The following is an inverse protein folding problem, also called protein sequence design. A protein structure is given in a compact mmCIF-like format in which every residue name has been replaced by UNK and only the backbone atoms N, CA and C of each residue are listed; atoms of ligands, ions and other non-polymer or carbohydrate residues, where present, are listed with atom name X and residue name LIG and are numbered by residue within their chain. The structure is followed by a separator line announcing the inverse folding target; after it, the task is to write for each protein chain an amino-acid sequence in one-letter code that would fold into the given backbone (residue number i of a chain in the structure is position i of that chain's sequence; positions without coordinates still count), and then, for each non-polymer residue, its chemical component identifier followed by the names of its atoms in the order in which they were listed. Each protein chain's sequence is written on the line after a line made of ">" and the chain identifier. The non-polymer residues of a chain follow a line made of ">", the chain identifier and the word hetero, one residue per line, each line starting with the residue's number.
data_IF_780203553755
#
_entry.id   IF_780203553755
#
_cell.length_a   1.000
_cell.length_b   1.000
_cell.length_c   1.000
_cell.angle_alpha   90.00
_cell.angle_beta   90.00
_cell.angle_gamma   90.00
#
_symmetry.space_group_name_H-M   'P 1'
#
loop_
_entity.id
_entity.type
_entity.pdbx_description
1 polymer ?
#
# COMPACT_ATOMS: atom_id res chain seq x y z
N UNK A 1 9.07 24.52 20.55
CA UNK A 1 10.75 23.33 20.83
C UNK A 1 10.08 22.72 19.24
N UNK A 2 11.21 22.67 18.15
CA UNK A 2 11.67 22.09 16.76
C UNK A 2 11.42 20.41 17.05
N UNK A 3 10.80 19.86 17.12
CA UNK A 3 10.63 18.25 17.47
C UNK A 3 11.24 17.36 15.69
N UNK A 4 12.94 17.03 15.98
CA UNK A 4 13.54 16.81 14.86
C UNK A 4 12.83 15.78 13.98
N UNK A 5 11.87 14.35 14.35
CA UNK A 5 11.38 13.50 13.80
C UNK A 5 10.42 14.53 13.17
N UNK A 6 9.10 14.98 13.89
CA UNK A 6 7.84 15.50 13.16
C UNK A 6 8.09 16.55 12.20
N UNK A 7 8.90 17.51 12.48
CA UNK A 7 9.10 18.39 11.72
C UNK A 7 10.75 18.60 10.67
N UNK A 8 11.24 17.74 10.67
CA UNK A 8 12.48 17.70 9.75
C UNK A 8 12.65 16.17 9.25
N UNK A 9 12.97 15.20 9.93
CA UNK A 9 13.02 14.12 9.79
C UNK A 9 11.59 13.30 8.47
N UNK A 10 10.84 13.57 8.97
CA UNK A 10 9.32 12.73 8.24
C UNK A 10 9.00 13.56 6.94
N UNK A 11 9.17 14.76 7.04
CA UNK A 11 8.63 15.62 5.77
C UNK A 11 9.60 15.30 4.67
N UNK A 12 11.20 15.51 5.00
CA UNK A 12 12.26 15.04 4.37
C UNK A 12 11.87 13.41 3.25
N UNK A 13 11.60 12.93 4.07
CA UNK A 13 11.32 11.23 4.01
C UNK A 13 10.33 11.11 2.94
N UNK A 14 8.67 11.95 3.64
CA UNK A 14 7.79 11.84 2.41
C UNK A 14 7.71 12.65 1.44
N UNK A 15 8.72 13.38 1.07
CA UNK A 15 9.20 14.43 -0.53
C UNK A 15 10.27 13.12 -1.25
N UNK A 16 10.94 12.39 -0.78
CA UNK A 16 11.72 11.26 -1.20
C UNK A 16 11.08 10.23 -2.86
N UNK A 17 11.76 10.25 -3.62
CA UNK A 17 11.27 9.10 -5.38
C UNK A 17 11.86 7.80 -4.83
N UNK A 18 12.98 7.55 -4.04
CA UNK A 18 13.17 6.63 -3.56
C UNK A 18 12.95 6.00 -2.51
N UNK A 19 11.80 4.74 -2.77
CA UNK A 19 10.77 4.05 -1.64
C UNK A 19 11.52 2.93 -0.96
N UNK A 20 13.00 2.21 -1.68
CA UNK A 20 13.84 1.48 -1.38
C UNK A 20 14.97 2.34 -0.74
N UNK A 21 15.26 3.24 -0.66
CA UNK A 21 16.67 4.22 0.75
C UNK A 21 15.59 4.37 1.53
N UNK A 22 14.21 4.48 1.34
CA UNK A 22 13.27 5.21 2.79
C UNK A 22 12.80 3.34 3.66
N UNK A 23 12.91 2.73 2.80
CA UNK A 23 12.99 1.42 3.13
C UNK A 23 13.78 0.74 3.97
N UNK A 24 15.46 0.62 3.36
CA UNK A 24 16.45 0.61 4.06
C UNK A 24 16.83 1.13 5.17
N UNK A 25 16.90 2.58 4.92
CA UNK A 25 16.69 3.63 6.48
C UNK A 25 16.26 3.47 7.63
N UNK A 26 14.77 3.45 6.81
CA UNK A 26 13.67 2.74 7.70
C UNK A 26 14.22 1.32 8.79
N UNK A 27 14.32 0.61 8.56
CA UNK A 27 15.06 -0.78 8.99
C UNK A 27 16.27 -0.42 9.73
N UNK A 28 17.33 0.26 8.95
CA UNK A 28 18.83 0.10 9.80
C UNK A 28 18.68 1.64 10.48
N UNK A 29 17.83 2.65 11.03
CA UNK A 29 17.38 3.57 11.74
C UNK A 29 17.00 3.43 13.38
N UNK A 30 15.63 2.58 13.28
CA UNK A 30 14.86 2.35 13.72
C UNK A 30 15.29 1.44 15.22
N UNK A 31 16.75 1.01 15.09
CA UNK A 31 17.29 0.66 16.60
C UNK A 31 17.54 1.88 17.22
N UNK A 32 18.39 2.85 16.24
CA UNK A 32 18.76 4.08 16.76
C UNK A 32 17.97 5.40 17.25
N UNK A 33 16.88 5.28 16.89
CA UNK A 33 15.79 6.18 17.09
C UNK A 33 14.70 5.74 18.12
N UNK A 34 14.69 4.29 18.37
CA UNK A 34 14.15 3.69 19.40
C UNK A 34 14.80 3.94 20.79
N UNK A 35 16.28 4.08 20.55
CA UNK A 35 16.95 4.31 21.58
C UNK A 35 17.15 5.41 22.73
N UNK A 36 16.60 6.27 21.83
CA UNK A 36 16.38 7.67 22.37
C UNK A 36 14.72 7.21 23.44
N UNK A 37 14.01 6.69 24.20
CA UNK A 37 13.13 6.24 24.35
C UNK A 37 13.90 5.86 26.06
N UNK A 38 14.97 5.95 26.36
CA UNK A 38 15.79 5.57 27.74
C UNK A 38 16.07 6.60 28.23
N UNK A 39 16.52 7.69 27.60
CA UNK A 39 16.88 9.65 27.78
C UNK A 39 15.37 10.42 27.62
N UNK A 40 14.55 9.92 26.85
CA UNK A 40 13.77 11.14 26.87
C UNK A 40 12.22 10.30 26.67
N UNK A 41 10.67 10.91 26.38
CA UNK A 41 9.68 9.75 26.18
C UNK A 41 9.76 9.39 24.99
N UNK A 42 9.37 8.24 25.04
CA UNK A 42 9.25 6.90 23.82
C UNK A 42 8.77 7.85 22.14
N UNK A 43 9.50 7.92 21.49
CA UNK A 43 8.70 8.34 20.20
C UNK A 43 7.63 7.87 19.72
N UNK A 44 6.57 7.18 20.53
CA UNK A 44 5.80 6.62 19.96
C UNK A 44 5.08 7.11 18.26
N UNK A 45 4.78 7.81 18.03
CA UNK A 45 4.82 8.62 16.97
C UNK A 45 5.91 8.38 15.63
N UNK A 46 7.02 8.46 16.18
CA UNK A 46 7.93 8.11 14.88
C UNK A 46 8.22 6.29 15.04
N UNK A 47 7.80 6.02 16.13
CA UNK A 47 7.47 4.13 16.23
C UNK A 47 6.24 4.12 15.28
N UNK A 48 5.61 3.99 15.08
CA UNK A 48 4.64 4.11 14.09
C UNK A 48 5.02 3.95 12.83
N UNK A 49 5.51 5.39 12.18
CA UNK A 49 6.21 5.55 10.53
C UNK A 49 7.30 4.42 10.48
N UNK A 50 7.84 4.09 11.24
CA UNK A 50 9.09 3.61 11.50
C UNK A 50 8.41 1.79 10.95
N UNK A 51 7.69 1.27 11.93
CA UNK A 51 7.35 -0.06 12.26
C UNK A 51 6.58 0.20 10.72
N UNK A 52 5.27 0.93 10.35
CA UNK A 52 5.10 0.46 9.41
C UNK A 52 6.06 0.30 7.89
N UNK A 53 6.86 1.57 7.85
CA UNK A 53 8.52 0.95 6.62
C UNK A 53 8.68 0.40 6.84
N UNK A 54 9.65 -0.38 7.98
CA UNK A 54 10.11 -1.86 8.32
C UNK A 54 9.00 -2.73 7.92
N UNK A 55 7.77 -2.99 8.88
CA UNK A 55 6.96 -3.86 7.93
C UNK A 55 6.57 -4.22 6.25
N UNK A 56 6.25 -2.66 5.81
CA UNK A 56 6.30 -2.84 4.05
C UNK A 56 7.85 -3.18 3.48
N UNK A 57 8.68 -3.14 3.91
CA UNK A 57 10.06 -3.95 3.55
C UNK A 57 10.18 -5.35 3.97
N UNK A 58 9.40 -5.73 4.56
CA UNK A 58 9.67 -6.99 4.69
C UNK A 58 8.37 -7.52 4.34
N UNK A 59 7.32 -7.32 4.07
CA UNK A 59 6.37 -7.99 2.92
C UNK A 59 7.07 -7.96 1.84
N UNK A 60 7.69 -6.26 1.36
CA UNK A 60 8.02 -6.72 -0.44
C UNK A 60 9.14 -7.99 -0.82
N UNK A 61 9.75 -7.78 0.37
CA UNK A 61 11.03 -9.43 0.53
C UNK A 61 9.83 -10.57 0.27
N UNK A 62 9.00 -10.85 1.39
CA UNK A 62 8.30 -11.84 0.89
C UNK A 62 7.34 -11.56 -0.76
N UNK A 63 6.92 -10.65 -1.09
CA UNK A 63 6.01 -10.78 -2.25
C UNK A 63 6.97 -11.34 -3.22
N UNK A 64 8.60 -10.93 -3.36
CA UNK A 64 9.59 -11.40 -4.58
C UNK A 64 9.67 -12.89 -4.52
N UNK A 65 9.42 -13.58 -3.13
CA UNK A 65 9.60 -14.91 -3.26
C UNK A 65 8.56 -15.59 -3.14
N UNK A 66 7.19 -14.67 -3.43
CA UNK A 66 5.61 -15.25 -3.67
C UNK A 66 5.62 -15.35 -5.50
N UNK A 67 6.54 -14.26 -5.69
CA UNK A 67 6.78 -14.44 -7.22
C UNK A 67 7.55 -15.68 -7.63
N UNK A 68 8.64 -16.14 -7.06
CA UNK A 68 9.39 -17.26 -6.94
C UNK A 68 8.74 -18.65 -7.12
N UNK A 69 7.65 -18.58 -5.90
CA UNK A 69 7.04 -19.71 -5.79
C UNK A 69 5.77 -20.15 -6.99
N UNK A 70 5.33 -18.41 -7.60
CA UNK A 70 4.71 -18.82 -8.62
C UNK A 70 5.30 -19.29 -9.69
N UNK A 71 6.23 -18.92 -10.31
CA UNK A 71 7.39 -19.65 -11.18
C UNK A 71 7.39 -20.75 -11.05
N UNK A 72 8.34 -21.46 -10.29
CA UNK A 72 8.56 -22.71 -9.85
C UNK A 72 7.71 -23.62 -9.60
N UNK A 73 5.92 -23.28 -9.53
CA UNK A 73 4.92 -24.03 -9.50
C UNK A 73 4.88 -23.83 -10.50
N UNK A 74 4.41 -23.08 -12.03
CA UNK A 74 4.43 -23.71 -12.93
C UNK A 74 5.42 -24.57 -13.90
N UNK A 75 6.13 -24.17 -13.37
CA UNK A 75 7.53 -24.84 -13.98
C UNK A 75 7.59 -26.73 -13.72
N UNK A 76 6.73 -26.85 -12.17
CA UNK A 76 6.60 -28.16 -11.64
C UNK A 76 7.60 -28.69 -10.72
N UNK A 77 8.67 -27.49 -10.60
CA UNK A 77 9.74 -27.51 -9.52
C UNK A 77 9.20 -27.41 -8.11
N UNK A 78 8.48 -28.44 -7.87
CA UNK A 78 8.20 -28.71 -6.41
C UNK A 78 9.16 -27.96 -5.19
N UNK A 79 10.25 -28.52 -4.80
CA UNK A 79 11.19 -28.90 -4.00
C UNK A 79 11.58 -26.78 -3.67
N UNK A 80 11.67 -26.23 -5.20
CA UNK A 80 12.01 -25.03 -4.92
C UNK A 80 10.84 -23.96 -5.12
N UNK A 81 9.81 -24.36 -5.37
CA UNK A 81 8.44 -23.75 -5.05
C UNK A 81 7.61 -23.99 -3.41
N UNK A 82 8.44 -25.27 -2.47
CA UNK A 82 7.90 -25.30 -1.46
C UNK A 82 8.69 -24.11 -0.43
N UNK A 83 10.39 -24.39 -0.80
CA UNK A 83 11.65 -23.75 0.24
C UNK A 83 10.63 -22.20 -0.13
N UNK A 84 10.57 -21.68 -1.81
CA UNK A 84 10.16 -19.97 -1.46
C UNK A 84 8.71 -19.77 -0.96
N UNK A 85 8.35 -20.57 -1.02
CA UNK A 85 7.27 -19.96 -0.05
C UNK A 85 7.23 -20.16 1.49
N UNK A 86 8.04 -21.32 1.85
CA UNK A 86 8.41 -21.09 3.17
C UNK A 86 9.35 -19.78 4.12
N UNK A 87 10.03 -19.12 2.83
CA UNK A 87 10.88 -18.13 2.77
C UNK A 87 9.76 -16.88 3.00
N UNK A 88 9.15 -16.98 1.72
CA UNK A 88 8.04 -15.96 2.04
C UNK A 88 7.16 -15.75 3.22
N UNK A 89 6.64 -16.94 3.94
CA UNK A 89 5.96 -16.61 4.83
C UNK A 89 6.94 -16.43 6.27
N UNK A 90 8.13 -16.66 6.29
CA UNK A 90 9.11 -16.28 7.31
C UNK A 90 9.31 -14.43 7.59
N UNK A 91 9.07 -14.18 5.90
CA UNK A 91 9.24 -12.45 6.09
C UNK A 91 7.96 -11.71 5.94
N UNK A 92 7.08 -12.80 6.00
CA UNK A 92 5.48 -12.31 6.88
C UNK A 92 5.43 -12.38 7.86
N UNK A 93 6.23 -12.90 8.60
CA UNK A 93 6.15 -13.08 9.89
C UNK A 93 6.56 -12.18 10.19
N UNK A 94 7.99 -11.32 9.81
CA UNK A 94 8.79 -10.24 10.34
C UNK A 94 7.74 -8.93 9.94
N UNK A 95 7.40 -8.82 8.85
CA UNK A 95 6.39 -8.24 8.54
C UNK A 95 5.01 -7.80 9.18
N UNK A 96 4.49 -8.72 9.56
CA UNK A 96 3.15 -8.48 10.65
C UNK A 96 3.77 -8.17 12.18
N UNK A 97 4.69 -8.86 12.92
CA UNK A 97 5.25 -8.41 13.73
C UNK A 97 5.96 -6.73 13.85
N UNK A 98 6.39 -6.27 12.48
CA UNK A 98 6.60 -4.64 12.85
C UNK A 98 5.67 -4.01 12.29
N UNK A 99 4.22 -4.20 11.94
CA UNK A 99 3.48 -3.43 11.37
C UNK A 99 1.96 -3.88 13.03
N UNK A 100 2.77 -4.60 13.58
CA UNK A 100 2.04 -4.72 14.77
C UNK A 100 2.26 -4.13 15.86
N UNK A 101 3.41 -4.28 16.08
CA UNK A 101 4.47 -2.92 16.88
C UNK A 101 4.22 -1.51 16.80
N UNK A 102 3.88 -1.16 15.20
CA UNK A 102 3.10 0.06 14.47
C UNK A 102 1.93 0.18 15.61
N UNK A 103 1.21 -0.62 15.24
CA UNK A 103 -0.08 -0.25 15.73
C UNK A 103 -0.49 -0.03 17.21
N UNK A 104 0.79 -0.72 18.02
CA UNK A 104 0.63 -0.54 19.17
C UNK A 104 1.59 0.81 19.93
N UNK A 105 2.00 0.63 18.82
CA UNK A 105 2.68 2.69 19.00
C UNK A 105 1.54 3.80 18.79
N UNK A 106 0.70 3.71 17.55
CA UNK A 106 -0.49 4.40 17.48
C UNK A 106 -1.34 4.61 18.96
N UNK A 107 -1.42 3.46 19.16
CA UNK A 107 -2.33 3.06 20.69
C UNK A 107 -2.33 3.69 21.84
N UNK A 108 -0.75 3.58 21.91
CA UNK A 108 0.05 4.49 22.78
C UNK A 108 0.20 5.84 22.25
N UNK A 109 0.16 6.39 21.54
CA UNK A 109 0.15 8.02 21.11
C UNK A 109 -0.73 8.32 21.01
N UNK A 110 -2.07 8.27 20.30
CA UNK A 110 -3.19 8.53 19.94
C UNK A 110 -4.88 8.07 20.24
N UNK A 111 -4.09 6.93 21.26
CA UNK A 111 -5.28 5.68 21.58
C UNK A 111 -5.75 4.78 20.48
N UNK A 112 -6.89 4.23 21.57
CA UNK A 112 -7.04 2.76 20.69
C UNK A 112 -8.09 2.83 19.28
N UNK A 113 -8.00 2.89 18.12
CA UNK A 113 -8.63 2.83 16.84
C UNK A 113 -10.04 2.30 17.24
N UNK A 114 -11.44 3.10 16.56
CA UNK A 114 -12.11 1.89 16.82
C UNK A 114 -13.69 2.47 17.57
N UNK A 115 -13.70 3.40 18.99
CA UNK A 115 -14.26 3.42 19.70
C UNK A 115 -14.52 4.84 19.27
N UNK A 116 -14.09 5.77 20.13
CA UNK A 116 -13.79 7.06 19.81
C UNK A 116 -12.64 7.76 18.97
N UNK A 117 -12.92 9.10 18.49
CA UNK A 117 -12.29 9.70 17.68
C UNK A 117 -11.28 10.93 18.40
N UNK A 118 -9.95 10.49 18.15
CA UNK A 118 -9.07 11.65 19.34
C UNK A 118 -9.31 12.68 18.54
N UNK A 119 -9.07 13.60 19.50
CA UNK A 119 -8.41 14.87 19.49
C UNK A 119 -7.28 15.20 18.68
N UNK A 120 -7.39 15.43 17.22
CA UNK A 120 -5.85 15.93 16.83
C UNK A 120 -5.20 16.89 16.73
N UNK A 121 -4.19 17.15 17.33
CA UNK A 121 -3.55 18.72 17.75
C UNK A 121 -3.17 19.37 16.37
N UNK A 122 -2.68 18.74 15.50
CA UNK A 122 -2.41 19.02 13.96
C UNK A 122 -2.21 18.09 13.01
N UNK A 123 -1.91 18.12 11.90
CA UNK A 123 -2.27 17.06 10.90
C UNK A 123 -0.99 15.92 10.51
N UNK A 124 0.41 15.81 11.30
CA UNK A 124 0.77 15.39 11.59
C UNK A 124 0.37 13.89 12.39
N UNK A 125 -0.37 14.06 13.19
CA UNK A 125 -1.33 13.11 14.19
C UNK A 125 -2.67 12.61 13.30
N UNK A 126 -3.25 13.32 12.40
CA UNK A 126 -4.09 12.83 11.29
C UNK A 126 -3.34 11.94 10.65
N UNK A 127 -2.11 12.49 9.76
CA UNK A 127 -1.48 11.25 9.19
C UNK A 127 -0.95 9.86 9.80
N UNK A 128 -0.52 10.41 11.12
CA UNK A 128 0.18 9.32 12.21
C UNK A 128 -1.42 8.25 12.72
N UNK A 129 -2.31 8.70 12.66
CA UNK A 129 -3.26 7.96 12.75
C UNK A 129 -3.83 7.18 11.71
N UNK A 130 -4.28 7.27 10.15
CA UNK A 130 -4.06 6.67 9.35
C UNK A 130 -3.23 5.60 8.90
N UNK A 131 -1.51 6.07 9.18
CA UNK A 131 -0.72 5.03 8.93
C UNK A 131 -0.74 4.22 9.91
N UNK A 132 -0.73 4.47 11.34
CA UNK A 132 -0.82 3.45 12.02
C UNK A 132 -2.16 2.26 11.86
N UNK A 133 -2.82 2.37 12.09
CA UNK A 133 -4.49 2.19 11.03
C UNK A 133 -4.37 1.02 9.87
N UNK A 134 -3.69 1.67 9.06
CA UNK A 134 -3.22 0.92 7.88
C UNK A 134 -2.01 -0.21 8.45
N UNK A 135 -1.11 -0.08 9.23
CA UNK A 135 0.05 -0.91 9.81
C UNK A 135 -1.16 -2.13 10.72
N UNK A 136 -2.43 -1.63 11.51
CA UNK A 136 -3.15 -2.61 12.24
C UNK A 136 -3.37 -3.94 11.04
N UNK A 137 -3.99 -3.02 9.81
CA UNK A 137 -4.39 -3.66 8.39
C UNK A 137 -4.19 -4.61 7.88
N UNK A 138 -1.94 -4.78 7.91
CA UNK A 138 -1.32 -5.08 7.20
C UNK A 138 -1.06 -6.13 8.33
N UNK A 139 -0.48 -5.56 9.51
CA UNK A 139 -0.42 -6.66 10.82
C UNK A 139 -1.43 -7.75 10.78
N UNK A 140 -2.97 -7.55 10.41
CA UNK A 140 -3.86 -9.08 10.63
C UNK A 140 -3.27 -9.43 9.14
N UNK A 141 -3.26 -9.10 7.90
CA UNK A 141 -2.82 -9.82 6.82
C UNK A 141 -1.90 -10.71 6.45
N UNK A 142 -0.32 -9.87 6.97
CA UNK A 142 0.38 -10.60 7.09
C UNK A 142 1.01 -11.27 8.34
N UNK A 143 0.19 -11.32 9.17
CA UNK A 143 0.25 -12.74 9.78
C UNK A 143 -0.75 -13.82 9.45
N UNK A 144 -1.72 -13.48 9.17
CA UNK A 144 -2.77 -14.79 8.34
C UNK A 144 -1.54 -15.25 6.98
N UNK A 145 -1.17 -14.47 6.40
CA UNK A 145 -0.27 -15.05 5.13
C UNK A 145 1.23 -15.89 5.57
N UNK A 146 1.69 -15.47 6.64
CA UNK A 146 2.65 -16.16 8.11
C UNK A 146 2.14 -17.22 8.58
N UNK A 147 1.33 -17.64 8.40
CA UNK A 147 -0.11 -19.09 8.89
C UNK A 147 -0.16 -18.44 10.47
N UNK A 148 -0.38 -17.00 11.01
CA UNK A 148 -0.64 -16.68 12.06
C UNK A 148 0.24 -16.65 13.15
N UNK A 149 2.00 -17.15 12.75
CA UNK A 149 2.94 -17.55 13.48
C UNK A 149 3.36 -16.09 14.59
N UNK A 150 2.97 -15.18 14.61
CA UNK A 150 2.84 -13.93 15.62
C UNK A 150 1.66 -13.73 16.32
N UNK A 151 0.49 -13.86 16.03
CA UNK A 151 -0.70 -14.06 16.50
C UNK A 151 -1.30 -12.67 17.09
N UNK A 152 -1.30 -12.04 15.94
CA UNK A 152 -2.05 -10.69 15.44
C UNK A 152 -3.85 -11.08 15.94
N UNK A 153 -3.80 -10.42 17.02
CA UNK A 153 -5.84 -10.34 17.58
C UNK A 153 -6.55 -9.95 16.68
N UNK A 154 -7.53 -11.06 16.18
CA UNK A 154 -8.52 -10.61 15.19
C UNK A 154 -9.06 -9.18 14.89
N UNK A 155 -9.25 -8.50 16.47
CA UNK A 155 -10.36 -7.60 16.46
C UNK A 155 -8.88 -6.09 15.78
N UNK A 156 -8.24 -6.78 15.70
CA UNK A 156 -6.80 -5.19 15.17
C UNK A 156 -7.50 -4.60 14.09
N UNK A 157 -7.81 -5.57 12.71
CA UNK A 157 -8.44 -5.18 11.80
C UNK A 157 -9.66 -4.50 11.70
N UNK A 158 -10.31 -4.81 12.75
CA UNK A 158 -11.84 -4.27 12.50
C UNK A 158 -11.84 -2.50 13.13
N UNK A 159 -10.88 -2.88 14.16
CA UNK A 159 -10.35 -1.37 14.82
C UNK A 159 -9.82 -0.15 14.11
N UNK A 160 -8.77 -0.91 13.54
CA UNK A 160 -8.26 -0.17 12.64
C UNK A 160 -8.89 0.65 11.48
N UNK A 161 -9.73 -0.31 10.53
CA UNK A 161 -10.87 -0.02 9.83
C UNK A 161 -11.79 0.90 10.23
N UNK A 162 -12.38 0.79 11.45
CA UNK A 162 -13.43 1.93 11.90
C UNK A 162 -12.65 3.06 12.41
N UNK A 163 -11.25 2.76 13.06
CA UNK A 163 -10.58 4.57 13.10
C UNK A 163 -10.64 5.04 12.08
N UNK A 164 -10.39 5.00 10.70
CA UNK A 164 -10.45 5.74 9.06
C UNK A 164 -11.77 6.10 9.16
N UNK A 165 -13.23 6.02 10.11
CA UNK A 165 -14.04 6.95 10.45
C UNK A 165 -13.83 8.36 10.43
N UNK A 166 -12.51 8.67 11.61
CA UNK A 166 -12.12 9.67 12.30
C UNK A 166 -11.73 10.85 11.36
N UNK A 167 -11.60 10.23 10.07
CA UNK A 167 -10.86 11.11 8.90
C UNK A 167 -11.56 10.80 7.69
N UNK A 168 -12.90 10.54 7.64
CA UNK A 168 -13.92 10.86 6.51
C UNK A 168 -14.79 11.26 6.64
N UNK A 169 -14.81 12.79 6.48
CA UNK A 169 -15.08 13.85 6.42
C UNK A 169 -15.30 14.16 5.12
N UNK A 170 -15.76 15.50 4.74
CA UNK A 170 -15.54 16.23 3.65
C UNK A 170 -14.36 16.78 3.47
N UNK A 171 -13.84 17.40 4.88
CA UNK A 171 -12.93 18.29 4.62
C UNK A 171 -11.54 17.20 4.50
N UNK A 172 -11.79 16.11 5.80
CA UNK A 172 -10.04 15.11 6.06
C UNK A 172 -10.09 14.13 5.05
N UNK A 173 -11.16 13.64 4.35
CA UNK A 173 -10.91 12.88 3.36
C UNK A 173 -10.23 13.26 2.39
N UNK A 174 -10.72 14.62 1.52
CA UNK A 174 -9.94 15.42 0.60
C UNK A 174 -8.80 15.55 0.98
N UNK A 175 -8.39 16.13 2.13
CA UNK A 175 -7.23 16.58 2.23
C UNK A 175 -6.41 15.28 2.12
N UNK A 176 -6.65 14.14 3.05
CA UNK A 176 -5.76 12.85 3.06
C UNK A 176 -6.46 11.93 1.16
N UNK A 177 -6.67 13.05 0.69
CA UNK A 177 -6.55 12.15 -1.10
C UNK A 177 -7.59 11.33 -1.40
N UNK A 178 -8.65 11.04 -0.39
CA UNK A 178 -9.87 9.99 -0.71
C UNK A 178 -9.16 8.57 0.22
N UNK A 179 -8.55 8.43 0.78
CA UNK A 179 -7.66 7.60 1.38
C UNK A 179 -8.48 6.80 2.78
N UNK A 180 -9.24 7.71 3.46
CA UNK A 180 -9.67 7.20 4.68
C UNK A 180 -10.82 6.55 4.14
N UNK A 181 -11.56 7.21 3.07
CA UNK A 181 -12.65 6.78 2.47
C UNK A 181 -12.49 5.76 1.52
N UNK A 182 -11.47 5.43 0.64
CA UNK A 182 -11.23 4.45 0.18
C UNK A 182 -10.74 3.07 1.08
N UNK A 183 -10.45 2.89 2.66
CA UNK A 183 -9.71 2.24 3.34
C UNK A 183 -11.37 1.26 3.89
N UNK A 184 -12.55 2.28 4.61
CA UNK A 184 -14.15 1.60 4.64
C UNK A 184 -14.98 1.16 4.00
N UNK A 185 -14.53 1.43 2.12
CA UNK A 185 -15.16 1.19 0.97
C UNK A 185 -14.51 -0.13 0.63
N UNK A 186 -13.63 -0.29 0.99
CA UNK A 186 -12.58 -1.52 0.99
C UNK A 186 -13.11 -2.73 2.12
N UNK A 187 -13.41 -2.35 2.93
CA UNK A 187 -14.22 -3.27 4.22
C UNK A 187 -15.64 -3.84 3.72
N UNK A 188 -16.43 -2.99 3.18
CA UNK A 188 -17.85 -2.45 2.98
C UNK A 188 -18.14 -3.69 1.51
N UNK A 189 -16.91 -3.87 0.63
CA UNK A 189 -17.01 -5.07 -0.44
C UNK A 189 -16.79 -5.93 0.31
N UNK A 190 -16.05 -6.76 1.37
CA UNK A 190 -15.51 -7.78 1.69
C UNK A 190 -16.43 -7.90 2.76
N UNK A 191 -16.81 -7.39 3.63
CA UNK A 191 -17.79 -8.27 5.13
C UNK A 191 -19.51 -7.57 4.77
N UNK A 192 -20.11 -8.80 4.54
CA UNK A 192 -21.60 -8.41 4.79
C UNK A 192 -22.59 -7.78 5.46
N UNK A 193 -22.84 -6.95 5.17
CA UNK A 193 -24.29 -6.03 6.20
C UNK A 193 -23.67 -5.02 7.16
N UNK A 194 -22.19 -4.45 6.59
CA UNK A 194 -21.34 -3.44 7.37
C UNK A 194 -21.54 -2.25 6.55
N UNK A 195 -21.95 -2.66 5.56
CA UNK A 195 -22.20 -1.02 4.34
C UNK A 195 -23.37 -0.21 4.62
N UNK A 196 -23.32 1.22 4.24
CA UNK A 196 -24.14 1.84 5.29
C UNK A 196 -25.39 1.69 4.19
N UNK A 197 -26.50 2.15 4.55
CA UNK A 197 -27.81 2.12 3.15
C UNK A 197 -28.23 3.28 2.11
N UNK A 198 -28.09 2.17 1.21
CA UNK A 198 -27.61 3.20 -0.35
C UNK A 198 -26.56 3.66 -0.91
N UNK A 199 -25.47 3.25 -0.46
CA UNK A 199 -24.28 3.16 -0.44
C UNK A 199 -23.68 1.90 -1.04
N UNK A 200 -23.24 2.21 -2.16
CA UNK A 200 -21.96 1.08 -3.35
C UNK A 200 -20.73 1.54 -3.05
N UNK A 201 -20.17 0.35 -2.16
CA UNK A 201 -18.94 0.29 -2.01
C UNK A 201 -17.73 0.19 -3.64
N UNK A 202 -18.30 -0.14 -4.13
CA UNK A 202 -17.09 -0.09 -5.90
C UNK A 202 -17.20 1.45 -6.24
N UNK A 203 -18.89 2.59 -6.71
CA UNK A 203 -18.46 3.31 -6.72
C UNK A 203 -17.51 4.10 -5.57
N UNK A 204 -18.03 4.36 -4.70
CA UNK A 204 -17.27 4.83 -3.28
C UNK A 204 -15.43 5.01 -3.63
N UNK A 205 -15.11 3.49 -3.77
CA UNK A 205 -13.75 3.27 -4.19
C UNK A 205 -13.02 4.15 -5.45
N UNK A 206 -13.96 4.42 -6.41
CA UNK A 206 -14.14 4.74 -8.01
C UNK A 206 -14.07 6.21 -7.09
N UNK A 207 -14.68 6.78 -6.39
CA UNK A 207 -14.48 8.83 -6.51
C UNK A 207 -12.99 8.74 -5.64
N UNK A 208 -12.67 7.67 -4.88
CA UNK A 208 -11.78 7.74 -3.97
C UNK A 208 -10.56 7.79 -4.61
N UNK A 209 -10.39 7.28 -5.78
CA UNK A 209 -8.79 6.68 -6.74
C UNK A 209 -9.27 8.09 -7.52
N UNK A 210 -10.19 8.52 -7.84
CA UNK A 210 -10.15 9.90 -8.46
C UNK A 210 -9.97 10.77 -8.31
N UNK A 211 -10.05 11.10 -6.60
CA UNK A 211 -9.49 11.53 -5.93
C UNK A 211 -8.32 11.97 -5.35
N UNK A 212 -7.34 10.89 -5.39
CA UNK A 212 -6.18 10.58 -5.17
C UNK A 212 -5.31 10.58 -6.62
N UNK A 213 -5.62 10.36 -7.70
CA UNK A 213 -5.16 10.93 -9.23
C UNK A 213 -5.04 11.76 -9.38
N UNK A 214 -6.25 13.06 -8.70
CA UNK A 214 -6.30 14.15 -9.15
C UNK A 214 -5.50 14.88 -7.79
N UNK A 215 -5.37 14.80 -6.92
CA UNK A 215 -4.76 15.26 -5.78
C UNK A 215 -2.63 14.78 -5.78
N UNK A 216 -2.72 13.62 -6.59
CA UNK A 216 -1.15 13.16 -6.81
C UNK A 216 -1.01 12.52 -5.41
N UNK A 217 -1.65 11.82 -5.08
CA UNK A 217 -1.32 10.75 -4.26
C UNK A 217 -1.96 9.29 -4.25
N UNK A 218 -1.39 8.67 -5.00
CA UNK A 218 -2.65 7.26 -5.61
C UNK A 218 -2.75 6.21 -4.78
N UNK A 219 -2.21 5.87 -3.34
CA UNK A 219 -2.95 5.46 -2.15
C UNK A 219 -4.13 4.56 -3.04
N UNK A 220 -4.99 5.30 -2.98
CA UNK A 220 -6.60 4.77 -3.06
C UNK A 220 -6.43 3.93 -4.28
N UNK A 221 -5.90 4.19 -5.44
CA UNK A 221 -5.83 2.80 -6.27
C UNK A 221 -5.07 1.70 -6.22
N UNK A 222 -3.67 1.47 -5.35
CA UNK A 222 -3.65 0.45 -5.08
C UNK A 222 -4.30 -0.20 -4.00
N UNK A 223 -5.01 0.47 -3.27
CA UNK A 223 -5.70 -0.06 -2.36
C UNK A 223 -7.19 -0.53 -3.26
N UNK A 224 -7.82 0.06 -4.00
CA UNK A 224 -9.23 -0.41 -4.84
C UNK A 224 -8.61 -1.79 -5.57
N UNK A 225 -7.23 -1.60 -6.12
CA UNK A 225 -6.53 -2.76 -7.31
C UNK A 225 -6.69 -4.12 -6.02
N UNK A 226 -5.71 -3.95 -4.83
CA UNK A 226 -5.57 -5.15 -4.06
C UNK A 226 -6.89 -5.59 -3.65
N UNK A 227 -8.03 -4.95 -2.84
CA UNK A 227 -9.59 -5.54 -2.85
C UNK A 227 -10.44 -6.31 -4.25
N UNK A 228 -9.70 -5.50 -5.47
CA UNK A 228 -10.48 -6.19 -6.84
C UNK A 228 -9.38 -7.55 -6.80
N UNK A 229 -8.10 -7.27 -6.41
CA UNK A 229 -7.42 -8.73 -7.35
C UNK A 229 -8.01 -9.73 -5.93
N UNK A 230 -8.24 -9.83 -4.43
CA UNK A 230 -8.99 -10.48 -3.93
C UNK A 230 -10.09 -11.21 -4.12
N UNK A 231 -11.12 -10.08 -4.83
CA UNK A 231 -12.49 -10.11 -5.54
C UNK A 231 -12.42 -11.14 -6.58
N UNK A 232 -11.26 -11.88 -7.37
CA UNK A 232 -11.28 -12.29 -8.42
C UNK A 232 -11.27 -11.29 -9.75
N UNK A 233 -11.19 -9.69 -9.32
CA UNK A 233 -12.19 -9.24 -10.15
C UNK A 233 -11.06 -8.70 -11.47
N UNK A 234 -10.16 -9.60 -11.80
CA UNK A 234 -9.56 -9.07 -12.60
C UNK A 234 -9.34 -8.31 -13.95
N UNK A 235 -10.66 -7.61 -14.05
CA UNK A 235 -10.94 -6.96 -15.24
C UNK A 235 -10.76 -5.37 -14.94
N UNK A 236 -11.09 -5.31 -13.62
CA UNK A 236 -11.10 -4.52 -12.64
C UNK A 236 -9.57 -3.98 -12.50
N UNK A 237 -8.76 -4.77 -12.05
CA UNK A 237 -7.41 -4.81 -11.91
C UNK A 237 -6.71 -4.37 -12.64
N UNK A 238 -6.96 -4.86 -14.27
CA UNK A 238 -6.54 -4.37 -15.39
C UNK A 238 -6.65 -2.82 -15.73
N UNK A 239 -7.64 -2.16 -15.36
CA UNK A 239 -8.54 -0.98 -15.67
C UNK A 239 -7.47 0.05 -14.91
N UNK A 240 -7.78 -0.55 -13.48
CA UNK A 240 -7.18 0.62 -12.26
C UNK A 240 -4.96 0.58 -12.87
N UNK A 241 -4.67 -0.60 -12.93
CA UNK A 241 -3.16 -0.27 -13.35
C UNK A 241 -3.64 0.75 -14.45
N UNK A 242 -4.07 0.72 -15.55
CA UNK A 242 -3.97 0.80 -16.58
C UNK A 242 -4.12 2.92 -16.57
N UNK A 243 -5.09 3.23 -15.94
CA UNK A 243 -5.55 4.75 -15.42
C UNK A 243 -4.48 4.86 -14.39
N UNK A 244 -3.67 4.51 -13.79
CA UNK A 244 -2.73 4.62 -13.11
C UNK A 244 -2.04 5.38 -13.44
N UNK A 245 -0.87 4.07 -14.78
CA UNK A 245 0.22 4.56 -15.81
C UNK A 245 -0.60 5.75 -16.29
N UNK A 246 -1.59 5.92 -17.09
CA UNK A 246 -1.72 7.23 -17.71
C UNK A 246 -1.91 8.28 -16.38
N UNK A 247 -2.65 8.47 -15.35
CA UNK A 247 -1.99 9.07 -14.17
C UNK A 247 -1.10 9.86 -13.91
N UNK A 248 0.08 9.02 -13.67
CA UNK A 248 1.57 9.39 -13.45
C UNK A 248 1.71 10.29 -14.79
N UNK A 249 1.74 9.80 -16.01
CA UNK A 249 1.94 10.76 -17.28
C UNK A 249 1.26 11.78 -17.63
N UNK A 250 0.04 12.34 -16.56
CA UNK A 250 -0.73 13.19 -17.10
C UNK A 250 -0.85 13.95 -15.17
N UNK A 251 -0.42 13.96 -13.98
CA UNK A 251 -0.82 14.82 -13.04
C UNK A 251 0.28 14.76 -12.11
N UNK A 252 1.54 15.44 -12.19
CA UNK A 252 2.13 15.16 -11.11
C UNK A 252 2.16 14.53 -9.78
N UNK A 253 2.93 13.65 -9.04
CA UNK A 253 3.10 13.31 -7.58
C UNK A 253 2.91 14.69 -6.73
N UNK A 254 2.59 14.39 -5.81
CA UNK A 254 2.38 15.76 -4.31
C UNK A 254 3.78 16.06 -4.42
N UNK A 255 3.65 17.17 -3.49
CA UNK A 255 5.19 17.70 -3.20
C UNK A 255 5.46 17.13 -2.32
N UNK A 256 4.86 17.72 -1.22
CA UNK A 256 5.22 17.00 0.29
C UNK A 256 4.55 15.38 0.56
N UNK A 257 4.34 14.60 -0.09
CA UNK A 257 3.82 13.23 0.46
C UNK A 257 4.27 12.25 -1.09
N UNK A 258 5.07 12.90 -1.77
CA UNK A 258 5.44 11.90 -3.34
C UNK A 258 5.99 10.42 -2.69
N UNK A 259 6.29 10.23 -1.61
CA UNK A 259 6.90 8.81 -1.40
C UNK A 259 5.84 7.83 -1.22
N UNK A 260 4.70 8.40 -1.00
CA UNK A 260 3.44 7.88 -0.64
C UNK A 260 2.87 7.34 -2.01
N UNK A 261 3.25 8.39 -3.36
CA UNK A 261 2.60 8.25 -4.78
C UNK A 261 3.62 7.09 -5.05
N UNK A 262 4.66 7.12 -4.85
CA UNK A 262 6.04 6.05 -5.35
C UNK A 262 5.57 4.94 -4.61
N UNK A 263 4.78 4.76 -3.46
CA UNK A 263 4.81 3.59 -2.73
C UNK A 263 3.47 2.94 -3.58
N UNK A 264 2.39 3.54 -3.77
CA UNK A 264 1.10 3.64 -4.58
C UNK A 264 1.63 2.85 -5.79
N UNK A 265 2.23 3.35 -6.64
CA UNK A 265 3.22 3.03 -7.98
C UNK A 265 3.85 1.45 -7.99
N UNK A 266 4.51 1.50 -6.66
CA UNK A 266 5.90 0.34 -6.44
C UNK A 266 4.68 -1.45 -6.47
N UNK A 267 3.57 -1.03 -5.05
CA UNK A 267 2.17 -1.71 -5.07
C UNK A 267 1.40 -2.45 -6.15
N UNK A 268 1.21 -1.41 -7.15
CA UNK A 268 0.70 -1.62 -8.34
C UNK A 268 1.78 -2.27 -9.65
N UNK A 269 2.78 -2.27 -9.34
CA UNK A 269 4.13 -2.41 -10.35
C UNK A 269 3.60 -4.10 -9.88
N UNK A 270 4.00 -4.43 -8.09
CA UNK A 270 3.45 -5.79 -7.66
C UNK A 270 2.60 -6.64 -8.08
N UNK A 271 1.17 -5.84 -8.40
CA UNK A 271 0.11 -6.56 -9.10
C UNK A 271 0.60 -6.87 -10.61
N UNK A 272 0.97 -6.20 -11.38
CA UNK A 272 1.21 -6.37 -12.82
C UNK A 272 1.95 -7.27 -12.55
N UNK A 273 3.20 -7.45 -12.09
CA UNK A 273 4.14 -8.62 -11.94
C UNK A 273 3.35 -10.12 -11.11
N UNK A 274 2.46 -9.79 -10.19
CA UNK A 274 1.62 -11.38 -10.43
C UNK A 274 0.79 -11.63 -11.75
N UNK A 275 0.15 -10.82 -12.28
CA UNK A 275 -0.69 -10.98 -13.47
C UNK A 275 0.36 -11.88 -14.43
N UNK A 276 1.51 -10.89 -14.82
CA UNK A 276 2.37 -11.37 -15.69
C UNK A 276 3.09 -12.32 -15.14
N UNK A 277 3.53 -12.88 -14.51
CA UNK A 277 3.89 -14.06 -13.80
C UNK A 277 3.32 -15.40 -13.62
N UNK A 278 1.68 -15.38 -13.40
CA UNK A 278 0.92 -16.27 -13.69
C UNK A 278 0.50 -16.63 -14.76
N UNK A 279 0.68 -16.06 -15.83
CA UNK A 279 0.52 -15.68 -16.90
C UNK A 279 1.49 -16.04 -18.31
N UNK A 280 2.55 -15.50 -17.92
CA UNK A 280 3.64 -15.97 -19.02
C UNK A 280 4.88 -16.47 -18.62
N UNK A 281 4.73 -16.41 -16.83
CA UNK A 281 6.69 -17.00 -16.33
C UNK A 281 7.34 -16.33 -16.09
N UNK A 282 6.83 -14.77 -16.08
CA UNK A 282 7.98 -13.37 -15.61
C UNK A 282 7.03 -12.47 -15.93
N UNK A 283 7.67 -11.45 -14.94
CA UNK A 283 7.44 -9.89 -14.71
C UNK A 283 6.73 -8.89 -15.48
N UNK A 284 6.25 -7.96 -15.37
CA UNK A 284 5.72 -6.74 -16.53
C UNK A 284 7.43 -6.43 -16.96
N UNK A 285 7.34 -6.83 -18.12
CA UNK A 285 8.24 -5.74 -19.15
C UNK A 285 8.73 -4.55 -18.74
N UNK A 286 10.36 -4.16 -18.78
CA UNK A 286 10.02 -2.85 -18.60
C UNK A 286 9.42 -2.13 -19.90
N UNK A 287 8.80 -1.03 -19.33
CA UNK A 287 7.95 0.19 -20.62
C UNK A 287 6.41 -1.03 -20.72
N UNK A 288 6.38 -1.54 -20.25
CA UNK A 288 4.93 -2.22 -20.58
C UNK A 288 3.83 -2.56 -19.18
N UNK A 289 4.27 -1.53 -18.17
CA UNK A 289 3.37 -1.24 -17.46
C UNK A 289 2.15 -0.47 -17.95
N UNK A 290 0.96 -0.95 -17.40
CA UNK A 290 -0.24 -0.46 -18.08
C UNK A 290 -0.54 -1.06 -19.00
N UNK A 291 0.53 -2.20 -20.11
CA UNK A 291 -0.16 -3.26 -20.99
C UNK A 291 -0.27 -4.76 -19.96
N UNK A 292 -0.85 -5.46 -21.02
CA UNK A 292 -1.09 -6.88 -20.75
C UNK A 292 -0.71 -7.70 -21.63
N UNK A 293 -0.05 -8.93 -21.22
CA UNK A 293 0.70 -9.89 -22.79
C UNK A 293 -0.71 -10.29 -23.85
N UNK A 294 -2.08 -10.37 -23.31
CA UNK A 294 -2.75 -10.78 -24.58
C UNK A 294 -3.63 -9.26 -24.89
N UNK A 295 -3.16 -8.18 -24.32
CA UNK A 295 -4.04 -6.91 -25.53
C UNK A 295 -3.53 -6.84 -26.67
N UNK A 296 -3.99 -6.63 -27.75
CA UNK A 296 -4.41 -6.73 -28.94
C UNK A 296 -3.26 -5.47 -29.26
N UNK A 297 -2.05 -5.73 -30.32
CA UNK A 297 -1.29 -4.91 -30.36
C UNK A 297 -2.25 -4.23 -31.77
N UNK A 298 -2.64 -2.95 -31.72
CA UNK A 298 -2.57 -2.11 -32.38
C UNK A 298 -1.92 -2.36 -33.83
N UNK A 299 -2.09 -2.73 -34.85
CA UNK A 299 -1.17 -2.66 -36.35
C UNK A 299 -0.99 -1.24 -36.53
N UNK A 300 0.40 -0.94 -36.46
CA UNK A 300 0.50 0.20 -36.72
C UNK A 300 0.80 0.51 -38.34
N UNK A 301 -0.52 0.97 -38.20
CA UNK A 301 -0.92 1.39 -40.60
C UNK A 301 0.50 1.95 -40.53
N UNK A 302 1.15 1.51 -40.99
CA UNK A 302 2.15 2.08 -41.78
C UNK A 302 1.69 3.15 -42.61
N UNK A 303 1.83 4.10 -42.65
CA UNK A 303 1.10 4.93 -43.57
C UNK A 303 1.82 5.02 -44.98
N UNK A 304 1.36 4.54 -45.86
CA UNK A 304 1.92 3.86 -46.95
C UNK A 304 2.66 5.27 -47.79
N UNK A 305 1.51 6.22 -47.76
CA UNK A 305 2.17 7.65 -48.21
C UNK A 305 3.66 8.04 -47.72
N UNK A 306 3.81 7.41 -46.44
CA UNK A 306 5.36 7.58 -46.28
C UNK A 306 6.57 7.01 -47.04
N UNK A 307 6.00 5.87 -47.52
CA UNK A 307 6.64 4.96 -47.87
C UNK A 307 7.03 5.44 -49.89
N UNK A 308 6.09 6.01 -50.01
CA UNK A 308 5.82 6.52 -51.86
C UNK A 308 6.78 8.10 -51.74
N UNK A 309 7.18 8.88 -50.53
CA UNK A 309 7.74 9.69 -50.71
C UNK A 309 9.18 9.72 -50.77
N UNK A 310 9.80 8.42 -50.12
CA UNK A 310 11.01 7.97 -49.85
C UNK A 310 11.56 6.95 -51.56
N UNK A 311 10.78 6.61 -52.34
CA UNK A 311 11.19 6.04 -53.39
C UNK A 311 11.36 6.73 -54.40
#
# INVERSE_FOLDING_TARGET
>A
MTNIGEDVMVPYLLTTDDAKIACASGEALTPLLMSFSTVTTPPDQLEVLLGLVGGTCASQRAIQLELEYSRYSGEKRITQAQDARIQAKRWHAIAAARYYASYKALVRALGEPGDDCPLFDNDFEQLIWMIGSVAGLQAALADVQANMAVGVPFNVAPKAERGMACLDDQKHNRKWWGLPKAIRSSLWTIVPGVTPEGVDPWAELDKARQLGMDEGVRLPSALDALVSYNDSNMQRVRNIIREHANSVQSTASNREYRMLDVMASDLLLELSDRLWTENTGHRTPIGEYGSFWDDKKEEVKLDQNLLDELL
#
